data_IF_084051973610
#
_entry.id   IF_084051973610
#
_cell.length_a   1.000
_cell.length_b   1.000
_cell.length_c   1.000
_cell.angle_alpha   90.00
_cell.angle_beta   90.00
_cell.angle_gamma   90.00
#
_symmetry.space_group_name_H-M   'P 1'
#
loop_
_entity.id
_entity.type
_entity.pdbx_description
1 polymer ?
#
# COMPACT_ATOMS: atom_id res chain seq x y z
N UNK A 1 31.88 -29.06 41.82
CA UNK A 1 32.58 -27.82 41.87
C UNK A 1 33.67 -28.07 40.38
N UNK A 2 33.34 -26.89 39.56
CA UNK A 2 34.20 -27.14 38.40
C UNK A 2 33.43 -27.15 36.90
N UNK A 3 33.26 -25.87 36.13
CA UNK A 3 32.58 -25.97 35.21
C UNK A 3 34.24 -25.59 34.30
N UNK A 4 34.14 -25.82 32.61
CA UNK A 4 34.67 -25.38 31.79
C UNK A 4 34.48 -26.25 30.53
N UNK A 5 33.56 -25.62 29.63
CA UNK A 5 33.83 -25.07 28.16
C UNK A 5 34.09 -26.17 27.32
N UNK A 6 33.52 -25.69 25.98
CA UNK A 6 33.89 -25.92 24.32
C UNK A 6 33.10 -27.15 23.92
N UNK A 7 32.45 -26.88 22.63
CA UNK A 7 32.66 -25.93 21.58
C UNK A 7 31.52 -26.77 20.46
N UNK A 8 31.22 -25.34 19.85
CA UNK A 8 30.70 -25.06 18.25
C UNK A 8 30.73 -26.59 17.62
N UNK A 9 29.50 -26.90 16.70
CA UNK A 9 29.16 -25.81 15.16
C UNK A 9 27.75 -25.88 15.29
N UNK A 10 26.52 -25.23 15.38
CA UNK A 10 25.54 -24.74 14.76
C UNK A 10 25.62 -24.79 12.90
N UNK A 11 25.69 -25.86 12.20
CA UNK A 11 25.26 -25.67 11.06
C UNK A 11 23.84 -25.22 10.31
N UNK A 12 24.42 -23.46 10.53
CA UNK A 12 23.25 -22.65 9.72
C UNK A 12 23.15 -22.49 8.36
N UNK A 13 22.63 -23.77 8.41
CA UNK A 13 21.57 -24.16 7.09
C UNK A 13 20.26 -23.45 6.57
N UNK A 14 20.62 -21.90 5.97
CA UNK A 14 19.35 -20.53 5.60
C UNK A 14 19.55 -21.61 4.54
N UNK A 15 18.62 -22.29 4.36
CA UNK A 15 18.41 -23.12 3.09
C UNK A 15 16.72 -21.95 2.65
N UNK A 16 17.27 -20.63 1.78
CA UNK A 16 16.24 -20.31 1.43
C UNK A 16 15.49 -21.45 0.33
N UNK A 17 14.02 -21.50 0.12
CA UNK A 17 13.55 -22.93 -0.48
C UNK A 17 13.86 -21.85 -2.11
N UNK A 18 15.00 -22.94 -2.82
CA UNK A 18 14.97 -22.73 -4.00
C UNK A 18 13.94 -23.84 -4.84
N UNK A 19 12.69 -22.70 -4.53
CA UNK A 19 11.05 -22.93 -5.93
C UNK A 19 11.80 -22.96 -7.13
N UNK A 20 11.85 -24.12 -8.06
CA UNK A 20 11.35 -24.86 -9.15
C UNK A 20 10.53 -23.71 -9.78
N UNK A 21 11.14 -23.44 -11.32
CA UNK A 21 10.33 -22.78 -11.73
C UNK A 21 10.23 -20.88 -12.05
N UNK A 22 11.85 -20.42 -12.14
CA UNK A 22 11.74 -19.00 -12.19
C UNK A 22 11.54 -18.61 -13.78
N UNK A 23 10.09 -18.00 -13.80
CA UNK A 23 9.42 -17.49 -14.90
C UNK A 23 10.40 -15.78 -14.21
N UNK A 24 11.24 -15.53 -14.83
CA UNK A 24 12.26 -14.30 -14.49
C UNK A 24 11.04 -13.18 -14.27
N UNK A 25 11.05 -12.72 -13.13
CA UNK A 25 10.65 -11.82 -12.15
C UNK A 25 11.23 -10.30 -12.92
N UNK A 26 10.37 -9.53 -13.44
CA UNK A 26 11.08 -8.16 -14.17
C UNK A 26 12.12 -7.36 -12.81
N UNK A 27 13.36 -7.46 -13.50
CA UNK A 27 14.04 -6.70 -12.35
C UNK A 27 13.56 -5.25 -11.20
N UNK A 28 12.23 -4.67 -12.10
CA UNK A 28 11.44 -3.04 -11.56
C UNK A 28 10.56 -3.75 -10.14
N UNK A 29 9.91 -5.04 -10.42
CA UNK A 29 9.44 -5.47 -9.17
C UNK A 29 10.34 -6.16 -8.25
N UNK A 30 11.62 -7.01 -8.28
CA UNK A 30 12.27 -7.04 -7.10
C UNK A 30 12.70 -6.03 -6.97
N UNK A 31 13.03 -5.04 -7.31
CA UNK A 31 13.10 -3.37 -6.75
C UNK A 31 12.34 -2.99 -5.93
N UNK A 32 11.14 -3.26 -5.99
CA UNK A 32 9.66 -2.74 -5.63
C UNK A 32 9.76 -3.06 -4.38
N UNK A 33 9.85 -4.60 -4.43
CA UNK A 33 10.04 -5.66 -3.09
C UNK A 33 11.07 -5.41 -1.84
N UNK A 34 12.46 -5.13 -2.69
CA UNK A 34 13.55 -4.14 -1.51
C UNK A 34 13.11 -3.04 -0.79
N UNK A 35 12.00 -2.41 -1.85
CA UNK A 35 11.88 -1.11 -1.10
C UNK A 35 10.58 -1.22 -0.04
N UNK A 36 10.16 -2.38 -0.33
CA UNK A 36 9.02 -2.55 0.83
C UNK A 36 9.86 -3.59 2.11
N UNK A 37 10.57 -4.48 1.70
CA UNK A 37 11.57 -4.84 2.39
C UNK A 37 12.13 -3.91 4.09
N UNK A 38 12.41 -3.10 2.81
CA UNK A 38 12.99 -1.72 3.65
C UNK A 38 12.42 -0.64 4.42
N UNK A 39 11.06 -0.87 3.98
CA UNK A 39 9.83 0.07 4.52
C UNK A 39 9.31 -1.10 6.11
N UNK A 40 8.97 -1.85 5.70
CA UNK A 40 8.99 -3.23 6.84
C UNK A 40 9.88 -2.93 8.12
N UNK A 41 11.33 -3.10 8.00
CA UNK A 41 12.63 -2.72 8.63
C UNK A 41 12.17 -1.21 9.80
N UNK A 42 11.82 -0.40 8.83
CA UNK A 42 11.50 1.10 9.02
C UNK A 42 10.72 0.78 10.42
N UNK A 43 9.57 -0.10 9.68
CA UNK A 43 8.43 0.03 10.74
C UNK A 43 8.37 -0.78 11.92
N UNK A 44 9.10 -2.04 12.18
CA UNK A 44 9.70 -2.63 13.46
C UNK A 44 10.48 -1.44 14.03
N UNK A 45 11.42 -0.75 13.58
CA UNK A 45 12.06 0.44 14.28
C UNK A 45 11.61 1.38 15.19
N UNK A 46 10.45 1.74 14.21
CA UNK A 46 9.33 2.78 14.88
C UNK A 46 8.43 2.16 15.88
N UNK A 47 8.34 1.01 15.46
CA UNK A 47 7.11 0.57 16.56
C UNK A 47 7.79 0.21 18.21
N UNK A 48 9.22 -0.05 17.90
CA UNK A 48 10.03 -0.20 18.83
C UNK A 48 10.15 0.95 20.10
N UNK A 49 10.63 2.18 19.31
CA UNK A 49 11.08 3.51 19.53
C UNK A 49 9.59 3.75 19.93
N UNK A 50 8.41 3.62 19.55
CA UNK A 50 6.97 3.93 20.15
C UNK A 50 7.53 3.06 21.30
N UNK A 51 6.96 1.97 21.37
CA UNK A 51 6.59 0.78 22.72
C UNK A 51 8.07 1.51 23.83
N UNK A 52 8.94 1.81 23.50
CA UNK A 52 10.11 2.41 24.75
C UNK A 52 9.77 3.83 24.98
N UNK A 53 8.97 5.04 24.16
CA UNK A 53 8.84 6.10 23.96
C UNK A 53 7.44 5.97 25.20
N UNK A 54 6.86 4.94 25.38
CA UNK A 54 5.71 4.96 25.96
C UNK A 54 6.21 4.36 27.58
N UNK A 55 7.08 3.54 27.32
CA UNK A 55 7.52 3.36 29.22
C UNK A 55 8.45 4.09 29.41
N UNK A 56 9.03 5.12 28.99
CA UNK A 56 9.89 5.99 29.56
C UNK A 56 8.76 7.32 29.89
N UNK A 57 8.06 7.75 29.31
CA UNK A 57 6.78 8.27 29.47
C UNK A 57 5.91 8.06 31.23
N UNK A 58 5.54 6.82 30.87
CA UNK A 58 5.00 6.11 32.47
C UNK A 58 5.96 6.10 33.21
N UNK A 59 7.70 5.98 33.14
CA UNK A 59 8.40 6.09 34.35
C UNK A 59 8.77 7.61 34.50
N UNK A 60 7.80 8.66 34.15
CA UNK A 60 8.12 9.97 34.35
C UNK A 60 9.43 10.36 33.74
N UNK A 61 10.26 9.89 32.88
CA UNK A 61 11.50 10.55 31.77
C UNK A 61 11.10 10.93 30.77
N UNK A 62 10.05 12.31 31.03
CA UNK A 62 9.44 12.93 29.84
C UNK A 62 10.18 13.52 28.59
N UNK A 63 11.64 13.83 28.71
CA UNK A 63 12.14 14.39 28.08
C UNK A 63 12.58 13.26 26.83
N UNK A 64 12.99 12.32 27.70
CA UNK A 64 13.75 10.64 26.72
C UNK A 64 12.41 10.44 25.86
N UNK A 65 11.36 10.21 26.08
CA UNK A 65 10.10 9.62 25.75
C UNK A 65 9.71 10.96 24.42
N UNK A 66 10.07 12.30 24.60
CA UNK A 66 10.06 13.15 23.46
C UNK A 66 10.66 12.69 22.90
N UNK A 67 12.08 12.37 22.79
CA UNK A 67 13.48 12.22 21.72
C UNK A 67 12.86 11.05 21.01
N UNK A 68 12.26 10.03 21.59
CA UNK A 68 12.17 8.59 20.95
C UNK A 68 10.71 9.03 20.20
N UNK A 69 9.88 9.89 20.59
CA UNK A 69 8.37 10.41 20.05
C UNK A 69 8.64 11.18 18.65
N UNK A 70 10.12 11.58 18.75
CA UNK A 70 9.99 12.65 17.21
C UNK A 70 10.93 11.54 16.06
N UNK A 71 11.82 10.13 17.04
CA UNK A 71 12.55 9.19 16.19
C UNK A 71 11.39 8.45 15.47
N UNK A 72 10.48 8.11 16.29
CA UNK A 72 9.16 7.04 15.65
C UNK A 72 8.89 7.76 14.16
N UNK A 73 8.38 9.06 14.69
CA UNK A 73 7.96 10.00 13.94
C UNK A 73 8.73 10.26 12.35
N UNK A 74 9.67 10.17 12.76
CA UNK A 74 11.26 10.25 11.58
C UNK A 74 11.17 8.99 10.79
N UNK A 75 10.79 7.10 11.89
CA UNK A 75 11.05 6.69 11.32
C UNK A 75 9.80 6.22 9.91
N UNK A 76 8.48 6.41 10.67
CA UNK A 76 7.72 6.58 9.88
C UNK A 76 7.47 7.32 8.62
N UNK A 77 8.09 8.24 8.63
CA UNK A 77 8.39 9.26 7.44
C UNK A 77 9.35 8.77 6.46
N UNK A 78 10.40 8.47 6.96
CA UNK A 78 11.20 7.29 5.61
C UNK A 78 10.51 5.94 5.46
N UNK A 79 9.85 5.16 6.36
CA UNK A 79 9.01 3.98 5.53
C UNK A 79 7.79 4.74 4.92
N UNK A 80 7.37 5.61 4.76
CA UNK A 80 6.28 6.07 4.09
C UNK A 80 6.91 6.13 2.68
N UNK A 81 8.06 6.99 2.53
CA UNK A 81 8.59 7.10 1.38
C UNK A 81 9.46 5.59 0.15
N UNK A 82 9.46 5.32 1.40
CA UNK A 82 9.71 3.68 0.82
C UNK A 82 8.97 2.70 0.33
N UNK A 83 7.61 3.08 0.78
CA UNK A 83 6.14 2.67 0.33
C UNK A 83 6.00 3.09 -0.84
N UNK A 84 5.83 4.28 -0.92
CA UNK A 84 5.57 5.63 -2.03
C UNK A 84 6.58 5.21 -3.14
N UNK A 85 7.53 4.67 -3.23
CA UNK A 85 8.43 4.64 -3.99
C UNK A 85 8.19 3.07 -4.77
N UNK A 86 8.09 2.55 -3.79
CA UNK A 86 7.71 0.71 -4.37
C UNK A 86 6.48 0.85 -4.93
N UNK A 87 5.38 1.87 -4.77
CA UNK A 87 4.00 1.77 -4.57
C UNK A 87 3.98 2.30 -6.13
N UNK A 88 5.33 3.49 -6.60
CA UNK A 88 5.26 4.06 -7.93
C UNK A 88 5.80 2.83 -9.19
N UNK A 89 6.95 2.19 -8.81
CA UNK A 89 7.16 0.95 -9.49
C UNK A 89 6.53 0.02 -10.14
N UNK A 90 5.73 -0.83 -9.08
CA UNK A 90 4.45 -1.39 -9.12
C UNK A 90 3.40 -1.02 -9.86
N UNK A 91 3.05 0.19 -9.81
CA UNK A 91 1.76 0.99 -10.82
C UNK A 91 2.24 1.27 -12.15
N UNK A 92 3.58 1.81 -12.47
CA UNK A 92 3.94 1.87 -13.45
C UNK A 92 3.99 0.91 -14.16
N UNK A 93 4.55 -0.49 -13.51
CA UNK A 93 4.89 -1.62 -14.41
C UNK A 93 3.64 -2.17 -14.92
N UNK A 94 2.37 -1.92 -13.77
CA UNK A 94 1.11 -2.59 -14.72
C UNK A 94 0.49 -2.04 -15.00
N UNK A 95 0.65 -0.52 -15.41
CA UNK A 95 -0.31 -0.25 -16.24
C UNK A 95 0.56 0.70 -17.32
N UNK A 96 1.35 0.53 -17.82
CA UNK A 96 2.27 1.19 -18.35
C UNK A 96 1.73 1.03 -20.38
N UNK A 97 1.06 0.04 -20.47
CA UNK A 97 0.50 -0.79 -21.37
C UNK A 97 -0.90 -0.56 -21.56
N UNK A 98 -1.46 -0.53 -20.67
CA UNK A 98 -2.83 -0.56 -20.40
C UNK A 98 -3.61 0.65 -20.70
N UNK A 99 -5.36 0.45 -21.56
CA UNK A 99 -5.77 1.60 -22.01
C UNK A 99 -6.17 2.13 -21.10
N UNK A 100 -6.59 3.74 -21.55
CA UNK A 100 -6.95 4.81 -20.80
C UNK A 100 -7.98 4.24 -19.78
N UNK A 101 -8.75 3.79 -20.20
CA UNK A 101 -9.82 3.46 -19.02
C UNK A 101 -9.85 2.32 -18.34
N UNK A 102 -8.77 1.47 -18.39
CA UNK A 102 -8.33 0.69 -17.68
C UNK A 102 -7.42 1.10 -16.29
N UNK A 103 -7.13 0.47 -15.37
CA UNK A 103 -6.47 0.61 -14.00
C UNK A 103 -5.95 -0.43 -13.23
N UNK A 104 -5.20 -0.83 -12.84
CA UNK A 104 -4.34 -2.20 -12.52
C UNK A 104 -4.28 -1.26 -11.10
N UNK A 105 -4.54 -2.18 -9.85
CA UNK A 105 -4.09 -1.57 -8.49
C UNK A 105 -3.84 -3.15 -7.60
N UNK A 106 -3.79 -4.02 -8.26
CA UNK A 106 -3.80 -5.38 -7.25
C UNK A 106 -2.80 -5.57 -6.89
N UNK A 107 -1.26 -5.18 -6.93
CA UNK A 107 -0.29 -5.26 -6.15
C UNK A 107 0.11 -3.87 -5.20
N UNK A 108 -1.18 -3.21 -4.66
CA UNK A 108 -0.77 -1.89 -3.85
C UNK A 108 -1.03 -1.74 -2.98
N UNK A 109 -0.64 -1.23 -1.93
CA UNK A 109 -1.82 -1.42 -0.55
C UNK A 109 -2.76 -0.31 -0.53
N UNK A 110 -3.84 -0.55 0.52
CA UNK A 110 -5.23 -0.07 0.23
C UNK A 110 -5.02 1.83 -0.38
N UNK A 111 -4.43 2.18 0.47
CA UNK A 111 -4.38 3.95 0.99
C UNK A 111 -3.79 4.41 -0.57
N UNK A 112 -2.65 3.53 -0.88
CA UNK A 112 -1.85 3.53 -2.55
C UNK A 112 -2.97 4.05 -3.54
N UNK A 113 -3.65 2.53 -3.52
CA UNK A 113 -4.93 2.02 -4.58
C UNK A 113 -5.58 3.02 -4.47
N UNK A 114 -6.37 3.55 -3.21
CA UNK A 114 -7.15 4.66 -3.28
C UNK A 114 -6.88 5.79 -3.98
N UNK A 115 -5.55 6.29 -4.00
CA UNK A 115 -4.83 7.44 -4.28
C UNK A 115 -4.91 7.41 -5.87
N UNK A 116 -4.17 6.42 -6.38
CA UNK A 116 -4.01 6.24 -7.79
C UNK A 116 -5.83 5.95 -8.27
N UNK A 117 -6.58 5.79 -7.69
CA UNK A 117 -7.98 5.38 -8.10
C UNK A 117 -8.43 7.03 -8.28
N UNK A 118 -8.34 7.64 -7.28
CA UNK A 118 -8.90 8.64 -7.68
C UNK A 118 -8.22 9.95 -8.28
N UNK A 119 -7.10 9.87 -8.64
CA UNK A 119 -6.15 10.70 -9.66
C UNK A 119 -6.83 9.94 -10.96
N UNK A 120 -6.95 8.67 -11.24
CA UNK A 120 -7.53 8.00 -12.49
C UNK A 120 -8.94 8.84 -12.55
N UNK A 121 -10.10 8.81 -11.98
CA UNK A 121 -10.92 9.03 -12.10
C UNK A 121 -11.16 10.29 -12.82
N UNK A 122 -10.10 11.25 -11.79
CA UNK A 122 -10.48 12.68 -12.43
C UNK A 122 -9.95 12.88 -13.60
N UNK A 123 -8.83 12.39 -14.22
CA UNK A 123 -8.12 12.07 -15.57
C UNK A 123 -9.72 10.92 -16.58
N UNK A 124 -9.90 10.45 -16.24
CA UNK A 124 -10.74 9.93 -16.80
C UNK A 124 -12.28 11.18 -17.42
N UNK A 125 -12.40 11.63 -15.99
CA UNK A 125 -13.45 12.78 -16.39
C UNK A 125 -12.84 14.07 -17.46
N UNK A 126 -12.01 14.21 -17.04
CA UNK A 126 -10.97 15.09 -18.06
C UNK A 126 -10.93 15.00 -19.46
N UNK A 127 -10.74 13.61 -20.05
CA UNK A 127 -10.95 12.80 -20.80
C UNK A 127 -12.18 12.54 -22.12
N UNK A 128 -13.85 12.54 -21.10
CA UNK A 128 -14.87 11.89 -21.46
C UNK A 128 -14.68 10.57 -21.11
N UNK A 129 -13.58 10.00 -20.89
CA UNK A 129 -14.14 8.49 -20.87
C UNK A 129 -15.66 8.22 -20.06
N UNK A 130 -16.46 7.39 -20.32
CA UNK A 130 -17.83 7.00 -19.75
C UNK A 130 -17.27 5.98 -18.89
N UNK A 131 -15.84 4.93 -18.85
CA UNK A 131 -16.41 3.83 -17.98
C UNK A 131 -15.06 3.92 -17.70
N UNK A 132 -14.80 3.16 -16.90
CA UNK A 132 -13.77 3.21 -15.87
C UNK A 132 -13.21 1.83 -15.11
N UNK A 133 -12.75 0.39 -15.84
CA UNK A 133 -12.48 -0.74 -15.34
C UNK A 133 -11.30 -0.86 -14.66
N UNK A 134 -11.54 -1.08 -13.12
CA UNK A 134 -10.21 -1.16 -11.96
C UNK A 134 -10.13 -2.74 -11.20
N UNK A 135 -8.80 -2.78 -11.78
CA UNK A 135 -8.17 -4.27 -11.26
C UNK A 135 -7.95 -4.24 -9.85
N UNK A 136 -8.22 -5.33 -9.40
CA UNK A 136 -8.22 -5.14 -7.60
C UNK A 136 -7.46 -6.22 -7.37
N UNK A 137 -7.53 -7.63 -8.45
CA UNK A 137 -6.74 -8.85 -8.32
C UNK A 137 -7.32 -9.78 -7.72
N UNK A 138 -7.94 -11.04 -7.80
CA UNK A 138 -8.49 -11.93 -7.76
C UNK A 138 -8.28 -12.53 -5.89
N UNK A 139 -7.64 -12.14 -5.30
CA UNK A 139 -7.50 -12.54 -3.93
C UNK A 139 -7.16 -14.02 -3.64
N UNK A 140 -6.96 -14.57 -4.48
CA UNK A 140 -6.04 -15.79 -4.21
C UNK A 140 -5.19 -16.47 -2.82
N UNK A 141 -4.54 -15.27 -2.96
CA UNK A 141 -3.28 -15.82 -1.93
C UNK A 141 -3.25 -14.55 -0.60
N UNK A 142 -4.54 -14.52 0.02
CA UNK A 142 -4.67 -14.36 1.51
C UNK A 142 -5.32 -15.15 2.04
N UNK A 143 -4.34 -15.81 3.33
CA UNK A 143 -5.01 -16.92 3.75
C UNK A 143 -6.44 -16.59 4.53
N UNK A 144 -6.95 -15.38 4.76
CA UNK A 144 -8.54 -15.02 5.17
C UNK A 144 -9.21 -14.47 3.56
N UNK A 145 -9.12 -14.67 2.39
CA UNK A 145 -9.64 -14.76 1.10
C UNK A 145 -10.41 -13.48 0.94
N UNK A 146 -10.04 -12.67 1.50
CA UNK A 146 -10.50 -11.33 1.21
C UNK A 146 -9.17 -10.31 0.57
N UNK A 147 -9.95 -10.50 -0.26
CA UNK A 147 -8.82 -9.18 -1.65
C UNK A 147 -9.07 -7.40 -0.93
N UNK A 148 -8.30 -6.94 -0.11
CA UNK A 148 -8.68 -5.86 0.77
C UNK A 148 -8.43 -4.75 -0.27
N UNK A 149 -8.26 -4.75 -0.98
CA UNK A 149 -8.61 -3.74 -2.19
C UNK A 149 -9.92 -3.34 -2.39
N UNK A 150 -10.67 -4.68 -3.01
CA UNK A 150 -12.10 -4.49 -4.03
C UNK A 150 -13.13 -3.87 -2.90
N UNK A 151 -13.21 -4.55 -1.73
CA UNK A 151 -14.05 -3.85 -0.66
C UNK A 151 -13.95 -2.53 -0.55
N UNK A 152 -12.49 -1.35 -0.10
CA UNK A 152 -12.08 -0.50 -0.19
C UNK A 152 -12.68 0.33 -1.36
N UNK A 153 -12.71 -0.44 -2.86
CA UNK A 153 -12.24 0.33 -3.77
C UNK A 153 -14.34 0.30 -3.90
N UNK A 154 -14.98 -0.49 -3.78
CA UNK A 154 -16.42 -0.37 -3.66
C UNK A 154 -17.15 0.19 -2.67
N UNK A 155 -15.98 0.90 -1.35
CA UNK A 155 -17.14 1.70 -0.68
C UNK A 155 -16.45 2.69 -0.95
N UNK A 156 -15.41 3.39 -1.30
CA UNK A 156 -14.95 4.68 -2.00
C UNK A 156 -15.83 5.50 -3.22
N UNK A 157 -16.62 4.01 -3.82
CA UNK A 157 -17.60 4.04 -5.29
C UNK A 157 -18.55 4.85 -4.93
N UNK A 158 -19.30 3.81 -3.00
CA UNK A 158 -20.60 4.32 -2.80
C UNK A 158 -20.34 5.65 -1.61
N UNK A 159 -19.41 6.31 -1.26
CA UNK A 159 -19.03 7.30 -1.06
C UNK A 159 -19.07 8.34 -2.03
N UNK A 160 -18.73 8.37 -3.07
CA UNK A 160 -18.44 8.64 -4.25
C UNK A 160 -20.12 8.83 -4.87
N UNK A 161 -20.96 8.42 -4.56
CA UNK A 161 -22.01 8.28 -5.47
C UNK A 161 -21.96 7.74 -6.56
N UNK A 162 -20.94 7.23 -6.91
CA UNK A 162 -20.76 6.52 -8.21
C UNK A 162 -21.20 4.95 -8.26
N UNK A 163 -22.13 5.27 -9.86
CA UNK A 163 -22.49 4.02 -10.06
C UNK A 163 -20.92 2.82 -10.62
N UNK A 164 -21.64 1.41 -10.00
CA UNK A 164 -20.30 0.60 -10.35
C UNK A 164 -20.79 -1.16 -10.49
N UNK A 165 -20.27 -1.53 -11.11
CA UNK A 165 -20.60 -2.99 -11.09
C UNK A 165 -19.44 -4.41 -10.78
N UNK A 166 -19.23 -4.62 -9.56
CA UNK A 166 -18.27 -5.30 -9.24
C UNK A 166 -18.34 -7.42 -10.08
N UNK A 167 -17.13 -7.22 -10.77
CA UNK A 167 -16.78 -8.97 -10.56
C UNK A 167 -15.33 -9.33 -9.88
N UNK A 168 -15.43 -10.44 -10.58
CA UNK A 168 -13.95 -11.66 -9.58
C UNK A 168 -12.73 -10.39 -8.99
N UNK A 169 -12.43 -9.87 -10.37
CA UNK A 169 -11.08 -9.67 -9.85
C UNK A 169 -10.84 -7.83 -10.23
N UNK A 170 -12.33 -7.76 -10.81
CA UNK A 170 -12.05 -6.15 -11.14
C UNK A 170 -13.27 -5.43 -10.72
N UNK A 171 -13.75 -4.12 -10.63
CA UNK A 171 -15.11 -3.36 -10.41
C UNK A 171 -15.15 -2.55 -11.47
N UNK A 172 -15.68 -2.38 -12.15
CA UNK A 172 -16.21 -1.35 -13.33
C UNK A 172 -17.37 0.04 -12.84
N UNK A 173 -16.50 1.11 -12.82
CA UNK A 173 -16.96 2.37 -12.43
C UNK A 173 -17.71 3.36 -13.78
N UNK A 174 -19.01 3.45 -14.22
CA UNK A 174 -19.76 4.35 -14.83
C UNK A 174 -19.44 5.71 -14.00
N UNK A 175 -19.44 6.67 -15.48
CA UNK A 175 -19.10 7.68 -15.04
C UNK A 175 -19.41 8.94 -16.21
N UNK A 176 -20.65 8.12 -16.61
CA UNK A 176 -21.56 8.84 -17.66
C UNK A 176 -22.78 9.99 -16.54
N UNK A 177 -22.65 9.47 -15.67
CA UNK A 177 -23.30 10.64 -14.58
C UNK A 177 -22.66 11.39 -14.07
N UNK A 178 -22.00 12.33 -14.45
CA UNK A 178 -21.58 13.47 -13.48
C UNK A 178 -22.86 14.37 -13.21
N UNK A 179 -23.23 13.91 -11.90
CA UNK A 179 -24.12 15.02 -11.06
C UNK A 179 -23.41 16.11 -10.55
N UNK A 180 -23.39 16.57 -12.05
CA UNK A 180 -22.93 18.30 -11.45
C UNK A 180 -24.04 18.52 -10.24
N UNK A 181 -23.41 18.97 -9.08
CA UNK A 181 -23.55 19.65 -8.05
C UNK A 181 -22.86 20.74 -8.66
N UNK A 182 -23.31 21.95 -9.07
CA UNK A 182 -23.02 23.08 -9.66
C UNK A 182 -23.47 23.60 -8.07
N UNK A 183 -22.27 23.83 -7.06
CA UNK A 183 -22.40 25.00 -5.81
C UNK A 183 -21.76 26.06 -7.07
N UNK A 184 -22.78 26.80 -7.13
CA UNK A 184 -22.51 28.48 -7.68
C UNK A 184 -23.91 28.76 -7.87
N UNK A 185 -24.33 29.64 -6.60
CA UNK A 185 -25.51 30.76 -6.85
C UNK A 185 -25.79 31.73 -5.94
N UNK A 186 -24.97 31.90 -4.90
CA UNK A 186 -25.30 33.19 -3.77
C UNK A 186 -25.03 34.59 -4.88
N UNK A 187 -26.02 34.88 -5.37
CA UNK A 187 -26.59 36.03 -5.71
C UNK A 187 -26.89 37.16 -4.61
N UNK A 188 -25.94 37.48 -3.76
CA UNK A 188 -26.43 39.25 -3.11
C UNK A 188 -27.19 39.89 -4.08
N UNK A 189 -28.39 40.38 -4.24
CA UNK A 189 -28.84 41.12 -4.14
C UNK A 189 -28.99 42.47 -3.14
#
# INVERSE_FOLDING_TARGET
MGNTSSSTDEDNNSSLPFSSGSSLRPRILIEAESLRAEAQQLMSQAKAAAEQSQIEYHSGYKSEAKILSIKKTNLYKQMNEKNQQAAKLIFKHFNQDRPNNVIDLHSLYVEEALQYLQKKLDECRSNNITQLTVITGMGNNSQDKIAKIKPKVENFARQNNLKMTPYGGHVVIDLTETNHQDTNGCIIL
#
